data_IF_641287239184
#
_entry.id   IF_641287239184
#
_cell.length_a   1.000
_cell.length_b   1.000
_cell.length_c   1.000
_cell.angle_alpha   90.00
_cell.angle_beta   90.00
_cell.angle_gamma   90.00
#
_symmetry.space_group_name_H-M   'P 1'
#
loop_
_entity.id
_entity.type
_entity.pdbx_description
1 polymer ?
#
# COMPACT_ATOMS: atom_id res chain seq x y z
N UNK A 1 1.75 7.43 -2.54
CA UNK A 1 1.29 5.94 -1.88
C UNK A 1 1.34 5.07 -2.69
N UNK A 2 0.24 4.48 -3.24
CA UNK A 2 0.52 3.35 -4.12
C UNK A 2 1.80 2.77 -5.35
N UNK A 3 2.78 3.82 -5.85
CA UNK A 3 3.58 3.82 -5.94
C UNK A 3 4.70 3.41 -4.87
N UNK A 4 4.51 4.10 -3.71
CA UNK A 4 5.66 3.54 -2.39
C UNK A 4 5.21 1.85 -2.38
N UNK A 5 3.79 1.31 -2.45
CA UNK A 5 3.50 -0.05 -2.29
C UNK A 5 4.15 -0.65 -3.50
N UNK A 6 4.28 -0.18 -4.62
CA UNK A 6 4.70 -1.05 -5.78
C UNK A 6 6.16 -1.44 -5.55
N UNK A 7 6.40 -0.22 -5.39
CA UNK A 7 8.46 -0.08 -5.22
C UNK A 7 8.46 -1.32 -4.07
N UNK A 8 8.36 -1.00 -2.93
CA UNK A 8 8.58 -1.84 -1.61
C UNK A 8 8.12 -3.25 -2.08
N UNK A 9 6.87 -3.67 -3.21
CA UNK A 9 6.74 -5.14 -3.35
C UNK A 9 7.79 -5.26 -3.87
N UNK A 10 8.78 -4.69 -5.00
CA UNK A 10 9.43 -5.04 -6.32
C UNK A 10 10.46 -5.39 -5.35
N UNK A 11 11.37 -4.67 -3.97
CA UNK A 11 12.13 -4.97 -3.62
C UNK A 11 12.62 -6.07 -2.91
N UNK A 12 11.03 -6.59 -1.90
CA UNK A 12 10.70 -7.57 -1.94
C UNK A 12 10.82 -8.92 -2.77
N UNK A 13 10.54 -8.57 -3.99
CA UNK A 13 10.31 -9.91 -5.03
C UNK A 13 8.97 -10.66 -4.56
N UNK A 14 7.95 -9.67 -4.13
CA UNK A 14 6.80 -10.18 -4.02
C UNK A 14 5.80 -9.69 -5.27
N UNK A 15 5.16 -10.69 -6.10
CA UNK A 15 4.15 -10.44 -6.70
C UNK A 15 2.85 -9.82 -6.83
N UNK A 16 2.55 -9.12 -7.14
CA UNK A 16 0.82 -8.85 -6.76
C UNK A 16 -0.10 -10.34 -5.93
N UNK A 17 0.09 -11.29 -6.94
CA UNK A 17 -0.87 -12.13 -6.26
C UNK A 17 -0.62 -12.93 -4.75
N UNK A 18 0.37 -12.77 -5.06
CA UNK A 18 1.00 -12.63 -3.92
C UNK A 18 1.10 -12.16 -2.71
N UNK A 19 1.39 -10.18 -2.89
CA UNK A 19 0.81 -9.46 -1.70
C UNK A 19 -0.72 -9.49 -1.50
N UNK A 20 -1.30 -9.65 -2.44
CA UNK A 20 -3.11 -9.38 -2.28
C UNK A 20 -3.13 -10.70 -1.72
N UNK A 21 -2.76 -12.21 -1.61
CA UNK A 21 -2.73 -13.14 -1.08
C UNK A 21 -2.97 -12.78 0.34
N UNK A 22 -1.77 -12.34 1.08
CA UNK A 22 -1.33 -12.29 1.97
C UNK A 22 -2.21 -11.29 2.88
N UNK A 23 -2.25 -10.52 2.22
CA UNK A 23 -2.77 -8.76 2.99
C UNK A 23 -4.61 -9.13 3.02
N UNK A 24 -4.88 -10.01 2.19
CA UNK A 24 -6.27 -10.58 2.11
C UNK A 24 -7.07 -9.24 1.45
N UNK A 25 -6.74 -8.95 -0.02
CA UNK A 25 -7.29 -8.35 -0.30
C UNK A 25 -7.31 -8.94 -1.85
N UNK A 26 -8.20 -8.48 -2.92
CA UNK A 26 -8.12 -9.05 -4.16
C UNK A 26 -6.84 -8.33 -4.72
N UNK A 27 -6.71 -9.16 -6.20
CA UNK A 27 -5.78 -8.81 -6.50
C UNK A 27 -5.48 -7.63 -7.49
N UNK A 28 -7.13 -7.45 -8.01
CA UNK A 28 -7.74 -6.03 -8.47
C UNK A 28 -7.76 -4.96 -7.82
N UNK A 29 -8.01 -4.98 -6.67
CA UNK A 29 -8.00 -4.16 -6.03
C UNK A 29 -6.49 -3.68 -5.65
N UNK A 30 -5.40 -4.27 -5.60
CA UNK A 30 -4.01 -4.42 -5.41
C UNK A 30 -3.54 -3.42 -6.62
N UNK A 31 -4.13 -3.81 -7.41
CA UNK A 31 -3.40 -3.07 -9.20
C UNK A 31 -4.19 -1.60 -9.21
N UNK A 32 -5.18 -1.49 -8.91
CA UNK A 32 -6.10 -0.17 -8.78
C UNK A 32 -5.49 1.16 -7.73
N UNK A 33 -4.68 0.03 -6.75
CA UNK A 33 -4.14 0.82 -5.14
C UNK A 33 -2.73 1.16 -6.06
N UNK A 34 -1.92 0.46 -6.68
CA UNK A 34 -0.67 0.48 -7.06
C UNK A 34 -0.84 1.43 -7.89
N UNK A 35 -1.75 1.40 -8.94
CA UNK A 35 -1.43 2.88 -9.71
C UNK A 35 -2.77 4.13 -9.56
N UNK A 36 -2.99 4.38 -8.23
CA UNK A 36 -3.69 5.55 -7.99
C UNK A 36 -5.03 5.63 -8.52
N UNK A 37 -5.50 4.56 -8.72
CA UNK A 37 -6.97 4.17 -9.31
C UNK A 37 -7.97 3.82 -8.30
N UNK A 38 -7.59 3.95 -6.74
CA UNK A 38 -8.65 3.44 -5.65
C UNK A 38 -8.30 4.17 -4.83
N UNK A 39 -9.02 4.41 -3.85
CA UNK A 39 -9.31 4.93 -2.51
C UNK A 39 -9.47 3.49 -1.40
N UNK A 40 -8.20 3.38 -1.05
CA UNK A 40 -8.34 2.04 0.14
C UNK A 40 -9.03 2.67 1.15
N UNK A 41 -9.60 2.16 2.25
CA UNK A 41 -10.04 2.54 3.85
C UNK A 41 -8.41 2.58 4.29
N UNK A 42 -8.18 3.06 5.05
CA UNK A 42 -7.28 2.76 6.48
C UNK A 42 -7.01 1.29 6.96
N UNK A 43 -7.69 0.67 7.09
CA UNK A 43 -7.68 -0.53 7.31
C UNK A 43 -7.44 -1.84 5.88
N UNK A 44 -7.75 -1.20 4.74
CA UNK A 44 -7.42 -2.44 3.80
C UNK A 44 -6.02 -1.97 3.34
N UNK A 45 -5.77 -0.15 3.89
CA UNK A 45 -3.80 0.12 3.58
C UNK A 45 -3.19 -0.57 4.75
N UNK A 46 -3.45 -0.58 5.52
CA UNK A 46 -3.30 -1.13 6.81
C UNK A 46 -2.29 -2.44 6.75
N UNK A 47 -3.25 -3.48 6.22
CA UNK A 47 -3.38 -5.13 5.87
C UNK A 47 -1.97 -5.00 4.95
N UNK A 48 -1.55 -4.41 3.64
CA UNK A 48 -1.01 -4.10 2.64
C UNK A 48 0.65 -3.44 3.05
N UNK A 49 0.76 -2.41 3.88
CA UNK A 49 1.64 -1.91 4.48
C UNK A 49 2.31 -2.77 5.51
N UNK A 50 1.19 -3.38 6.45
CA UNK A 50 2.13 -4.42 7.11
C UNK A 50 2.84 -5.78 6.72
N UNK A 51 2.42 -6.45 5.79
CA UNK A 51 3.07 -7.45 4.52
C UNK A 51 4.43 -6.82 4.34
N UNK A 52 4.35 -5.49 3.86
CA UNK A 52 5.65 -4.77 3.21
C UNK A 52 6.28 -4.17 4.06
N UNK A 53 6.25 -4.66 5.81
CA UNK A 53 6.47 -3.69 6.64
C UNK A 53 6.45 -2.30 6.46
N UNK A 54 5.64 -1.42 6.12
CA UNK A 54 6.09 -0.20 5.96
C UNK A 54 4.82 0.07 6.66
N UNK A 55 4.85 1.18 7.28
CA UNK A 55 3.43 2.05 8.20
C UNK A 55 2.99 3.25 7.70
N UNK A 56 1.96 3.97 7.90
CA UNK A 56 0.95 4.86 7.80
C UNK A 56 1.96 5.89 8.83
N UNK A 57 2.29 6.74 9.03
CA UNK A 57 2.56 7.82 9.97
C UNK A 57 1.61 9.58 9.71
N UNK A 58 1.43 9.91 10.81
CA UNK A 58 1.12 11.18 10.90
C UNK A 58 1.84 12.32 11.73
N UNK A 59 1.87 13.32 10.98
CA UNK A 59 2.88 14.36 11.84
C UNK A 59 1.84 15.61 11.33
N UNK A 60 2.27 16.75 12.38
CA UNK A 60 1.95 18.08 12.64
C UNK A 60 2.41 18.59 11.66
N UNK A 61 1.44 18.86 10.04
CA UNK A 61 1.87 20.02 9.24
C UNK A 61 2.57 21.29 9.31
N UNK A 62 3.56 21.30 8.94
CA UNK A 62 4.34 22.58 9.35
C UNK A 62 3.59 23.53 8.18
N UNK A 63 3.67 24.72 9.03
CA UNK A 63 3.08 25.95 7.90
C UNK A 63 4.16 27.46 7.61
N UNK A 64 4.14 27.46 6.56
CA UNK A 64 4.58 28.97 6.12
C UNK A 64 4.23 29.90 6.41
N UNK A 65 3.94 30.65 6.93
CA UNK A 65 3.31 32.31 7.10
C UNK A 65 4.24 33.45 6.08
#
# INVERSE_FOLDING_TARGET
>A
IGEQIRLRRKELMITQPNLADIAGVSVNTLYKIERGQANPTIEVLGKILDVLGLEITVGVKQLKL
#
